data_IF_572463922053
#
_entry.id   IF_572463922053
#
_cell.length_a   1.000
_cell.length_b   1.000
_cell.length_c   1.000
_cell.angle_alpha   90.00
_cell.angle_beta   90.00
_cell.angle_gamma   90.00
#
_symmetry.space_group_name_H-M   'P 1'
#
loop_
_entity.id
_entity.type
_entity.pdbx_description
1 polymer ?
#
# COMPACT_ATOMS: atom_id res chain seq x y z
N UNK A 1 46.31 12.63 -11.51
CA UNK A 1 44.80 12.02 -12.25
C UNK A 1 43.93 11.55 -11.81
N UNK A 2 42.54 11.69 -11.30
CA UNK A 2 42.08 11.87 -10.36
C UNK A 2 41.15 10.32 -10.68
N UNK A 3 40.96 9.54 -10.06
CA UNK A 3 40.39 8.74 -9.81
C UNK A 3 38.83 8.73 -9.06
N UNK A 4 38.56 9.58 -8.77
CA UNK A 4 36.93 10.16 -8.49
C UNK A 4 36.27 10.45 -9.22
N UNK A 5 37.10 10.61 -10.56
CA UNK A 5 35.55 10.81 -11.65
C UNK A 5 34.59 9.50 -12.64
N UNK A 6 35.92 8.63 -12.17
CA UNK A 6 34.88 7.08 -12.59
C UNK A 6 34.09 6.01 -12.12
N UNK A 7 33.94 6.72 -10.61
CA UNK A 7 32.90 5.90 -9.76
C UNK A 7 31.12 6.75 -9.98
N UNK A 8 31.61 8.21 -10.34
CA UNK A 8 30.16 8.33 -10.25
C UNK A 8 29.37 8.38 -12.08
N UNK A 9 30.11 8.01 -12.69
CA UNK A 9 29.87 7.76 -14.39
C UNK A 9 29.19 6.08 -14.35
N UNK A 10 29.47 5.54 -13.82
CA UNK A 10 28.91 3.56 -13.54
C UNK A 10 27.68 3.62 -12.88
N UNK A 11 27.36 4.55 -11.74
CA UNK A 11 26.29 4.58 -10.87
C UNK A 11 25.37 5.34 -11.20
N UNK A 12 25.09 6.46 -12.64
CA UNK A 12 24.32 6.64 -12.81
C UNK A 12 23.95 5.63 -14.19
N UNK A 13 24.70 4.74 -15.30
CA UNK A 13 24.14 4.17 -16.26
C UNK A 13 23.58 2.76 -15.95
N UNK A 14 23.75 2.27 -14.22
CA UNK A 14 23.09 1.39 -13.79
C UNK A 14 21.68 1.49 -13.20
N UNK A 15 21.66 2.72 -12.74
CA UNK A 15 20.25 3.21 -12.48
C UNK A 15 18.89 3.48 -13.67
N UNK A 16 19.68 3.94 -15.04
CA UNK A 16 19.03 4.28 -16.22
C UNK A 16 19.06 3.10 -16.64
N UNK A 17 19.61 1.98 -16.95
CA UNK A 17 18.84 0.55 -17.18
C UNK A 17 18.08 -0.42 -16.25
N UNK A 18 18.19 -0.27 -15.34
CA UNK A 18 17.04 -0.95 -14.29
C UNK A 18 16.13 0.16 -14.28
N UNK A 19 15.89 1.58 -14.25
CA UNK A 19 14.68 2.02 -14.64
C UNK A 19 14.08 1.98 -16.01
N UNK A 20 14.63 1.56 -17.00
CA UNK A 20 13.59 0.76 -18.82
C UNK A 20 13.74 -0.65 -18.51
N UNK A 21 13.70 -1.39 -17.35
CA UNK A 21 13.35 -2.86 -17.65
C UNK A 21 12.37 -3.32 -16.66
N UNK A 22 12.01 -2.06 -15.61
CA UNK A 22 10.94 -1.73 -14.44
C UNK A 22 9.50 -1.27 -14.99
N UNK A 23 10.18 -0.47 -16.03
CA UNK A 23 8.87 0.64 -16.72
C UNK A 23 8.55 -0.48 -17.59
N UNK A 24 9.22 -1.40 -17.96
CA UNK A 24 8.64 -2.19 -19.42
C UNK A 24 7.79 -3.58 -18.81
N UNK A 25 8.04 -3.82 -17.46
CA UNK A 25 7.99 -4.67 -16.82
C UNK A 25 6.12 -4.31 -16.32
N UNK A 26 6.04 -3.06 -15.99
CA UNK A 26 4.48 -2.59 -15.59
C UNK A 26 3.66 -2.64 -17.03
N UNK A 27 4.12 -2.39 -17.81
CA UNK A 27 3.18 -2.25 -18.73
C UNK A 27 2.78 -3.73 -19.29
N UNK A 28 3.74 -4.69 -19.03
CA UNK A 28 3.42 -5.89 -19.59
C UNK A 28 2.65 -6.71 -18.70
N UNK A 29 2.94 -6.09 -16.87
CA UNK A 29 1.63 -6.40 -15.88
C UNK A 29 0.69 -6.11 -16.33
N UNK A 30 0.09 -4.64 -16.43
CA UNK A 30 -1.21 -4.31 -16.67
C UNK A 30 -1.76 -4.91 -17.98
N UNK A 31 -0.95 -5.24 -18.94
CA UNK A 31 -1.73 -6.12 -19.97
C UNK A 31 -2.28 -7.14 -19.77
N UNK A 32 -1.26 -7.87 -19.03
CA UNK A 32 -1.66 -9.40 -18.46
C UNK A 32 -2.88 -9.20 -17.73
N UNK A 33 -3.08 -8.33 -16.54
CA UNK A 33 -3.26 -8.11 -15.55
C UNK A 33 -3.92 -6.72 -15.12
N UNK A 34 -5.19 -6.59 -15.93
CA UNK A 34 -5.53 -5.18 -15.74
C UNK A 34 -6.27 -4.31 -14.65
N UNK A 35 -6.92 -5.39 -13.53
CA UNK A 35 -7.09 -4.82 -12.31
C UNK A 35 -5.60 -4.27 -11.48
N UNK A 36 -4.27 -4.53 -11.97
CA UNK A 36 -2.65 -4.49 -11.13
C UNK A 36 -3.13 -2.63 -11.70
N UNK A 37 -3.37 -2.36 -12.55
CA UNK A 37 -3.74 -0.40 -13.26
C UNK A 37 -4.20 0.05 -11.87
N UNK A 38 -5.12 -0.68 -11.15
CA UNK A 38 -5.93 0.24 -9.98
C UNK A 38 -4.88 0.88 -8.90
N UNK A 39 -4.03 0.02 -8.80
CA UNK A 39 -2.65 1.04 -8.28
C UNK A 39 -2.51 0.91 -6.45
N UNK A 40 -3.08 1.96 -5.98
CA UNK A 40 -3.34 2.07 -4.51
C UNK A 40 -4.81 1.19 -4.47
N UNK A 41 -5.74 0.95 -4.95
CA UNK A 41 -6.95 0.13 -4.63
C UNK A 41 -6.92 -1.22 -5.76
N UNK A 42 -5.34 -1.48 -5.52
CA UNK A 42 -5.51 -2.88 -6.35
C UNK A 42 -5.39 -4.29 -4.87
N UNK A 43 -6.00 -4.84 -4.73
CA UNK A 43 -6.81 -5.52 -3.53
C UNK A 43 -5.11 -6.18 -3.22
N UNK A 44 -5.42 -6.77 -2.08
CA UNK A 44 -3.79 -7.89 -1.64
C UNK A 44 -3.60 -9.02 -2.61
N UNK A 45 -2.61 -8.66 -2.64
CA UNK A 45 -1.97 -10.13 -3.68
C UNK A 45 -0.86 -10.86 -2.89
N UNK A 46 -1.21 -11.98 -2.59
CA UNK A 46 -0.10 -12.59 -2.37
C UNK A 46 1.03 -13.26 -3.25
N UNK A 47 2.01 -12.46 -3.15
CA UNK A 47 3.07 -12.87 -4.11
C UNK A 47 4.42 -13.96 -3.71
N UNK A 48 4.19 -15.07 -3.95
CA UNK A 48 5.67 -15.77 -2.98
C UNK A 48 7.09 -16.07 -3.32
N UNK A 49 7.79 -15.56 -2.74
CA UNK A 49 9.49 -15.21 -2.80
C UNK A 49 10.08 -16.66 -2.11
N UNK A 50 11.13 -16.36 -2.96
CA UNK A 50 12.20 -17.69 -1.90
C UNK A 50 12.69 -16.63 -0.76
N UNK A 51 12.51 -17.53 0.37
CA UNK A 51 12.92 -16.88 1.72
C UNK A 51 14.26 -17.53 2.15
N UNK A 52 14.87 -16.42 2.30
CA UNK A 52 16.21 -16.74 2.96
C UNK A 52 16.30 -17.36 4.53
N UNK A 53 17.00 -18.31 4.33
CA UNK A 53 16.72 -19.40 5.44
C UNK A 53 16.97 -18.72 7.08
N UNK A 54 16.88 -19.04 7.58
CA UNK A 54 16.92 -18.44 9.13
C UNK A 54 18.60 -19.05 9.25
N UNK A 55 19.53 -17.94 9.93
CA UNK A 55 20.73 -18.09 10.48
C UNK A 55 20.78 -19.15 11.65
N UNK A 56 21.72 -20.19 11.28
CA UNK A 56 21.82 -21.58 12.48
C UNK A 56 21.51 -20.73 13.67
N UNK A 57 21.09 -21.42 14.79
CA UNK A 57 20.91 -21.04 16.36
C UNK A 57 20.32 -19.72 16.44
N UNK A 58 19.64 -19.06 15.51
CA UNK A 58 18.56 -17.71 15.47
C UNK A 58 17.01 -18.89 15.73
N UNK A 59 16.23 -18.29 16.95
CA UNK A 59 14.55 -18.30 16.69
C UNK A 59 14.03 -17.16 16.37
N UNK A 60 12.90 -17.13 15.59
CA UNK A 60 11.83 -15.87 16.10
C UNK A 60 11.49 -15.69 17.30
N UNK A 61 11.22 -14.27 18.08
CA UNK A 61 10.79 -14.43 19.21
C UNK A 61 9.48 -13.14 19.78
N UNK A 62 9.79 -12.55 18.54
CA UNK A 62 8.67 -11.36 18.22
C UNK A 62 8.67 -10.54 16.91
N UNK A 63 7.30 -10.46 16.98
CA UNK A 63 7.01 -9.55 15.71
C UNK A 63 6.34 -7.99 15.73
N UNK A 64 7.03 -7.40 15.27
CA UNK A 64 6.30 -6.02 15.15
C UNK A 64 5.81 -5.62 13.52
N UNK A 65 4.47 -5.34 13.95
CA UNK A 65 3.66 -5.21 12.30
C UNK A 65 3.01 -3.42 11.85
N UNK A 66 2.68 -3.55 11.08
CA UNK A 66 2.01 -1.98 10.44
C UNK A 66 1.38 -2.40 9.95
N UNK A 67 0.05 -2.19 8.93
CA UNK A 67 -1.08 -2.90 8.22
C UNK A 67 -1.65 -1.97 8.02
N UNK A 68 -1.83 -1.46 6.52
CA UNK A 68 -3.00 -0.56 6.20
C UNK A 68 -4.46 -1.87 5.93
N UNK A 69 -5.76 -0.69 6.84
CA UNK A 69 -6.94 -1.52 6.64
C UNK A 69 -6.72 -2.79 4.88
N UNK A 70 -7.93 -3.68 5.28
CA UNK A 70 -7.82 -3.97 3.84
C UNK A 70 -8.85 -3.70 3.16
N UNK A 71 -9.10 -4.59 1.88
CA UNK A 71 -10.52 -3.81 0.78
C UNK A 71 -11.53 -3.68 1.44
N UNK A 72 -11.89 -2.54 0.51
CA UNK A 72 -12.94 -1.74 1.31
C UNK A 72 -13.51 -0.51 0.08
N UNK A 73 -14.89 -0.45 0.02
CA UNK A 73 -15.70 0.30 -1.05
C UNK A 73 -15.03 1.91 -1.04
N UNK A 74 -15.06 2.55 -2.02
CA UNK A 74 -14.85 3.90 -1.72
C UNK A 74 -15.22 5.11 -0.95
N UNK A 75 -14.39 5.69 -0.41
CA UNK A 75 -15.14 6.48 1.25
C UNK A 75 -16.51 7.41 0.75
N UNK A 76 -16.54 8.26 -1.01
CA UNK A 76 -17.51 8.74 -1.28
C UNK A 76 -18.51 7.98 -2.44
N UNK A 77 -19.76 8.68 -1.75
CA UNK A 77 -20.82 8.15 -3.28
C UNK A 77 -20.60 9.10 -4.97
N UNK A 78 -19.97 10.06 -4.32
CA UNK A 78 -19.85 11.19 -5.78
C UNK A 78 -19.12 9.58 -6.62
N UNK A 79 -17.83 8.93 -6.00
CA UNK A 79 -16.96 8.24 -6.96
C UNK A 79 -17.78 7.17 -7.62
N UNK A 80 -18.84 6.82 -7.48
CA UNK A 80 -19.52 6.23 -8.29
C UNK A 80 -20.66 6.67 -9.22
N UNK A 81 -21.12 7.77 -8.51
CA UNK A 81 -22.40 8.38 -9.31
C UNK A 81 -22.08 9.55 -10.33
N UNK A 82 -20.69 10.34 -9.98
CA UNK A 82 -20.50 11.32 -10.71
C UNK A 82 -19.98 10.74 -12.25
N UNK A 83 -19.41 9.42 -12.26
CA UNK A 83 -19.29 9.28 -13.82
C UNK A 83 -19.95 8.56 -14.74
N UNK A 84 -21.04 8.25 -14.07
CA UNK A 84 -22.90 7.59 -14.56
C UNK A 84 -23.64 9.21 -14.94
N UNK A 85 -23.57 10.32 -14.28
CA UNK A 85 -24.25 11.26 -14.75
C UNK A 85 -23.94 11.66 -16.36
N UNK A 86 -23.41 11.47 -17.05
CA UNK A 86 -22.82 11.73 -18.24
C UNK A 86 -23.48 10.36 -19.39
N UNK A 87 -23.22 9.24 -18.72
CA UNK A 87 -23.51 7.59 -19.55
C UNK A 87 -25.24 7.78 -19.29
N UNK A 88 -25.86 7.83 -17.81
CA UNK A 88 -27.58 8.51 -17.92
C UNK A 88 -27.76 9.49 -19.01
N UNK A 89 -27.25 10.61 -19.18
CA UNK A 89 -27.84 11.27 -20.31
C UNK A 89 -28.01 11.00 -21.63
N UNK A 90 -27.09 10.47 -21.81
CA UNK A 90 -26.82 10.06 -23.48
C UNK A 90 -27.58 8.59 -23.29
N UNK A 91 -28.06 7.48 -22.26
CA UNK A 91 -29.12 6.59 -22.36
C UNK A 91 -30.15 7.18 -22.63
N UNK A 92 -30.72 7.99 -22.17
CA UNK A 92 -31.83 9.45 -22.16
C UNK A 92 -32.06 9.68 -23.64
N UNK A 93 -31.00 10.23 -24.40
CA UNK A 93 -31.14 10.65 -25.82
C UNK A 93 -30.58 9.36 -27.03
N UNK A 94 -30.75 8.46 -26.17
CA UNK A 94 -30.77 6.92 -27.05
C UNK A 94 -29.07 7.39 -27.65
N UNK A 95 -28.30 7.83 -26.87
CA UNK A 95 -26.89 7.98 -27.47
C UNK A 95 -25.49 7.22 -27.19
N UNK A 96 -26.15 6.13 -26.63
CA UNK A 96 -24.77 5.21 -26.55
C UNK A 96 -24.41 4.16 -27.08
N UNK A 97 -23.61 3.53 -27.77
CA UNK A 97 -22.84 2.47 -28.23
C UNK A 97 -23.33 1.35 -27.18
N UNK A 98 -23.29 -0.06 -27.70
CA UNK A 98 -23.67 -1.27 -27.07
C UNK A 98 -22.33 -1.61 -25.85
N UNK A 99 -21.28 -0.92 -26.21
CA UNK A 99 -20.49 -0.81 -24.87
C UNK A 99 -20.47 0.38 -23.98
N UNK A 100 -21.39 1.73 -24.45
CA UNK A 100 -21.55 2.43 -23.37
C UNK A 100 -22.88 2.15 -22.32
N UNK A 101 -23.76 1.57 -23.10
CA UNK A 101 -24.42 0.85 -22.48
C UNK A 101 -24.28 -0.48 -21.03
N UNK A 102 -23.52 -1.12 -21.83
CA UNK A 102 -22.96 -2.23 -20.87
C UNK A 102 -22.08 -1.52 -19.52
N UNK A 103 -20.96 -0.95 -20.33
CA UNK A 103 -20.59 0.24 -19.11
C UNK A 103 -21.55 0.89 -17.63
N UNK A 104 -22.46 1.79 -18.71
CA UNK A 104 -23.78 1.84 -17.24
C UNK A 104 -24.02 1.10 -16.59
N UNK A 105 -25.04 -0.49 -17.43
CA UNK A 105 -25.65 -1.19 -16.27
C UNK A 105 -24.90 -1.59 -15.16
N UNK A 106 -23.21 -2.16 -15.47
CA UNK A 106 -21.95 -2.21 -14.52
C UNK A 106 -22.13 -1.38 -13.61
N UNK A 107 -21.93 -0.18 -14.21
CA UNK A 107 -21.21 1.10 -13.28
C UNK A 107 -23.02 1.17 -12.09
N UNK A 108 -23.93 1.25 -12.74
CA UNK A 108 -24.92 1.47 -11.57
C UNK A 108 -25.42 0.15 -10.98
N UNK A 109 -25.06 -1.26 -10.89
CA UNK A 109 -24.59 -2.15 -9.90
C UNK A 109 -23.80 -1.81 -9.35
N UNK A 110 -22.51 -1.46 -9.48
CA UNK A 110 -21.40 -1.16 -8.83
C UNK A 110 -21.88 0.06 -7.40
N UNK A 111 -22.77 1.14 -8.06
CA UNK A 111 -23.25 2.03 -7.41
C UNK A 111 -23.94 1.64 -6.17
N UNK A 112 -25.20 0.98 -6.53
CA UNK A 112 -26.26 0.31 -6.08
C UNK A 112 -25.76 -0.79 -5.03
N UNK A 113 -25.04 -1.95 -5.53
CA UNK A 113 -24.06 -2.37 -4.10
C UNK A 113 -23.38 -1.62 -3.15
N UNK A 114 -22.98 -0.26 -2.99
CA UNK A 114 -21.88 0.42 -2.38
C UNK A 114 -23.19 1.25 -2.07
N UNK A 115 -24.42 1.70 -1.89
CA UNK A 115 -25.15 2.37 -1.26
C UNK A 115 -25.18 2.45 0.44
N UNK A 116 -25.08 3.37 0.90
CA UNK A 116 -24.76 3.12 2.63
C UNK A 116 -23.76 3.08 2.82
N UNK A 117 -22.22 1.84 2.28
CA UNK A 117 -21.58 1.77 2.85
C UNK A 117 -20.17 2.40 1.89
N UNK A 118 -20.01 3.82 2.33
CA UNK A 118 -18.86 4.13 1.65
C UNK A 118 -18.08 4.45 2.71
N UNK A 119 -16.73 3.96 2.33
CA UNK A 119 -15.47 3.69 3.56
C UNK A 119 -15.73 2.54 3.85
N UNK A 120 -16.77 1.50 4.25
CA UNK A 120 -16.40 0.53 4.97
C UNK A 120 -15.53 -0.29 4.32
N UNK A 121 -14.82 -1.86 5.11
CA UNK A 121 -14.33 -2.23 4.96
C UNK A 121 -14.96 -3.81 4.16
N UNK A 122 -14.89 -4.15 3.06
CA UNK A 122 -15.62 -5.47 2.02
C UNK A 122 -15.12 -6.41 3.06
N UNK A 123 -16.05 -7.56 2.42
CA UNK A 123 -15.93 -9.47 2.99
C UNK A 123 -14.17 -9.45 2.23
N UNK A 124 -13.76 -9.03 1.16
CA UNK A 124 -12.37 -9.42 0.49
C UNK A 124 -11.51 -8.73 1.47
N UNK A 125 -11.64 -7.41 2.28
CA UNK A 125 -10.89 -6.37 3.27
C UNK A 125 -10.87 -7.37 4.33
N UNK A 126 -11.62 -8.52 5.06
CA UNK A 126 -11.84 -9.41 5.93
C UNK A 126 -10.78 -10.15 5.87
N UNK A 127 -11.01 -10.94 4.44
CA UNK A 127 -10.19 -12.19 3.94
C UNK A 127 -8.63 -12.27 4.08
N UNK A 128 -8.43 -10.44 3.31
CA UNK A 128 -6.96 -10.47 3.80
C UNK A 128 -6.16 -10.07 4.72
N UNK A 129 -7.12 -9.56 5.49
CA UNK A 129 -6.36 -9.78 6.98
C UNK A 129 -6.37 -11.32 7.47
N UNK A 130 -7.52 -11.67 7.65
CA UNK A 130 -7.52 -13.60 7.70
C UNK A 130 -6.31 -14.41 6.94
N UNK A 131 -6.10 -13.91 5.75
CA UNK A 131 -4.80 -14.96 5.22
C UNK A 131 -3.57 -14.34 5.60
N UNK A 132 -3.52 -12.65 5.49
CA UNK A 132 -2.15 -12.27 6.00
C UNK A 132 -1.82 -13.08 7.46
N UNK A 133 -2.85 -13.15 8.80
CA UNK A 133 -2.52 -13.39 10.00
C UNK A 133 -2.69 -14.90 9.84
N UNK A 134 -2.98 -15.97 8.99
CA UNK A 134 -2.88 -17.27 9.12
C UNK A 134 -1.47 -17.73 8.44
N UNK A 135 -0.64 -16.70 7.52
CA UNK A 135 0.13 -17.15 6.78
C UNK A 135 1.63 -16.12 7.93
N UNK A 136 1.39 -15.23 8.44
CA UNK A 136 2.26 -14.54 9.58
C UNK A 136 2.63 -16.06 10.89
N UNK A 137 1.49 -16.44 11.20
CA UNK A 137 1.32 -17.65 11.84
C UNK A 137 2.43 -18.96 11.40
N UNK A 138 1.44 -19.29 10.06
CA UNK A 138 1.93 -20.52 9.85
C UNK A 138 4.09 -20.27 9.47
N UNK A 139 4.57 -19.23 9.43
CA UNK A 139 5.56 -18.65 8.99
C UNK A 139 6.25 -18.59 9.97
N UNK A 140 5.72 -17.98 11.57
CA UNK A 140 6.73 -17.92 12.22
C UNK A 140 5.67 -18.83 13.88
N UNK A 141 5.50 -19.69 13.76
CA UNK A 141 4.73 -20.71 14.64
C UNK A 141 5.55 -20.61 15.92
N UNK A 142 6.65 -20.37 16.18
CA UNK A 142 7.69 -20.18 17.71
C UNK A 142 6.80 -18.76 18.49
N UNK A 143 6.96 -17.79 17.59
CA UNK A 143 6.09 -16.45 18.12
C UNK A 143 4.83 -16.63 18.59
N UNK A 144 4.34 -17.60 18.18
CA UNK A 144 2.72 -17.72 18.36
C UNK A 144 2.18 -18.84 19.77
N UNK A 145 3.42 -19.63 19.85
CA UNK A 145 3.42 -21.05 20.39
C UNK A 145 3.06 -21.09 21.71
N UNK A 146 2.25 -21.46 22.49
CA UNK A 146 1.59 -21.59 23.86
C UNK A 146 2.14 -22.94 24.65
N UNK A 147 3.02 -23.64 24.31
CA UNK A 147 3.84 -25.15 24.43
C UNK A 147 3.71 -25.03 25.85
N UNK A 148 4.22 -25.40 26.81
CA UNK A 148 4.86 -25.66 27.57
C UNK A 148 4.64 -24.55 28.99
N UNK A 149 3.49 -24.04 28.72
CA UNK A 149 3.00 -22.93 29.78
C UNK A 149 3.95 -21.69 29.09
N UNK A 150 3.96 -21.30 27.88
CA UNK A 150 4.45 -20.25 27.78
C UNK A 150 3.72 -19.57 26.94
N UNK A 151 2.79 -17.66 27.66
CA UNK A 151 2.90 -17.06 27.32
C UNK A 151 3.07 -16.67 26.06
N UNK A 152 1.49 -16.32 25.08
CA UNK A 152 1.66 -15.68 23.97
C UNK A 152 0.41 -14.54 24.11
N UNK A 153 1.22 -13.43 24.36
CA UNK A 153 0.78 -12.04 24.73
C UNK A 153 0.68 -10.99 23.41
N UNK A 154 -0.30 -10.52 22.33
CA UNK A 154 -0.44 -9.89 21.58
C UNK A 154 -1.30 -8.93 21.63
N UNK A 155 -0.35 -7.42 21.48
CA UNK A 155 -1.23 -6.20 21.79
C UNK A 155 -1.45 -5.65 20.05
N UNK A 156 -2.88 -5.17 19.70
CA UNK A 156 -3.54 -4.95 18.69
C UNK A 156 -3.50 -3.13 18.66
N UNK A 157 -3.52 -2.50 18.04
CA UNK A 157 -3.68 -1.42 18.14
C UNK A 157 -4.48 -0.46 16.58
N UNK A 158 -5.52 -0.02 16.43
CA UNK A 158 -5.66 0.97 15.16
C UNK A 158 -5.97 1.89 15.27
N UNK A 159 -6.35 2.52 14.42
CA UNK A 159 -7.17 4.02 14.38
C UNK A 159 -8.46 3.88 14.72
N UNK A 160 -8.76 5.33 14.59
CA UNK A 160 -10.36 5.30 15.38
C UNK A 160 -10.99 5.02 14.17
N UNK A 161 -10.69 4.59 13.19
CA UNK A 161 -11.42 4.79 11.53
C UNK A 161 -11.95 2.77 11.35
N UNK A 162 -13.37 2.84 11.83
CA UNK A 162 -13.85 1.31 11.36
C UNK A 162 -13.66 0.48 10.51
N UNK A 163 -12.98 0.73 9.64
CA UNK A 163 -12.39 -0.22 8.49
C UNK A 163 -11.06 -1.05 9.12
N UNK A 164 -10.00 -0.26 9.90
CA UNK A 164 -9.07 -0.43 10.47
C UNK A 164 -9.90 -0.95 11.71
N UNK A 165 -10.54 -0.77 12.88
CA UNK A 165 -10.97 -1.89 13.68
C UNK A 165 -11.48 -3.31 13.08
N UNK A 166 -12.22 -3.38 12.18
CA UNK A 166 -12.38 -4.51 11.67
C UNK A 166 -11.96 -5.12 10.90
N UNK A 167 -10.62 -4.45 10.61
CA UNK A 167 -9.25 -5.30 9.61
C UNK A 167 -8.25 -5.95 11.00
N UNK A 168 -7.97 -4.98 12.00
CA UNK A 168 -7.74 -5.63 13.27
C UNK A 168 -8.76 -6.66 13.60
N UNK A 169 -9.76 -6.46 14.39
CA UNK A 169 -10.66 -7.14 14.72
C UNK A 169 -10.31 -9.05 14.04
N UNK A 170 -10.33 -9.31 12.11
CA UNK A 170 -10.47 -10.16 11.35
C UNK A 170 -9.16 -10.87 11.37
N UNK A 171 -7.43 -9.67 11.41
CA UNK A 171 -6.70 -10.65 11.76
C UNK A 171 -6.33 -11.09 13.48
N UNK A 172 -6.55 -10.45 14.66
CA UNK A 172 -6.67 -11.04 15.39
C UNK A 172 -7.46 -12.64 15.60
N UNK A 173 -8.49 -12.21 15.46
CA UNK A 173 -9.81 -13.67 15.19
C UNK A 173 -9.49 -14.67 14.45
N UNK A 174 -8.87 -14.77 13.29
CA UNK A 174 -7.76 -15.68 12.89
C UNK A 174 -6.65 -16.48 13.82
N UNK A 175 -6.18 -15.55 14.01
CA UNK A 175 -4.43 -15.69 14.85
C UNK A 175 -5.06 -16.50 16.31
N UNK A 176 -6.38 -16.13 16.65
CA UNK A 176 -7.17 -17.17 17.89
C UNK A 176 -7.82 -18.40 17.08
N UNK A 177 -8.07 -17.98 16.33
CA UNK A 177 -8.57 -19.80 15.71
C UNK A 177 -7.26 -20.77 15.70
N UNK A 178 -6.29 -19.93 15.33
CA UNK A 178 -4.72 -20.98 14.70
C UNK A 178 -4.60 -21.56 15.95
N UNK A 179 -4.41 -20.58 17.10
CA UNK A 179 -4.32 -20.99 18.70
C UNK A 179 -4.94 -20.24 19.45
N UNK A 180 -6.13 -20.85 19.99
CA UNK A 180 -6.92 -20.35 20.99
C UNK A 180 -6.12 -19.93 22.55
N UNK A 181 -4.84 -20.42 22.48
CA UNK A 181 -4.32 -20.24 23.91
C UNK A 181 -3.83 -19.21 23.80
N UNK A 182 -3.54 -18.12 22.70
CA UNK A 182 -3.24 -16.59 22.38
C UNK A 182 -3.93 -15.31 23.07
N UNK A 183 -3.62 -14.96 24.08
CA UNK A 183 -4.00 -13.83 24.71
C UNK A 183 -4.01 -12.51 24.07
N UNK A 184 -5.02 -12.03 23.35
CA UNK A 184 -4.72 -10.58 22.51
C UNK A 184 -5.11 -9.09 22.55
N UNK A 185 -4.84 -8.57 23.39
CA UNK A 185 -5.44 -7.09 23.59
C UNK A 185 -5.91 -6.25 21.88
N UNK A 186 -7.15 -5.36 22.11
CA UNK A 186 -7.54 -4.74 21.32
C UNK A 186 -7.89 -3.62 21.34
N UNK A 187 -7.08 -2.80 20.96
CA UNK A 187 -7.34 -1.01 21.53
C UNK A 187 -7.66 0.00 20.12
N UNK A 188 -8.23 1.10 20.30
CA UNK A 188 -8.13 2.10 19.25
C UNK A 188 -9.13 3.11 20.38
N UNK A 189 -8.26 4.03 20.26
CA UNK A 189 -8.09 5.41 21.37
C UNK A 189 -7.11 6.38 20.78
N UNK A 190 -7.79 7.43 20.94
CA UNK A 190 -6.98 9.20 20.52
C UNK A 190 -5.99 8.94 20.77
N UNK A 191 -5.73 8.75 21.98
CA UNK A 191 -4.14 8.69 23.30
C UNK A 191 -3.04 7.45 22.13
N UNK A 192 -3.37 7.44 20.87
CA UNK A 192 -2.46 6.45 19.95
C UNK A 192 -2.92 7.06 18.59
N UNK A 193 -2.75 8.09 18.39
CA UNK A 193 -3.48 9.21 16.90
C UNK A 193 -2.11 9.46 16.27
N UNK A 194 -1.14 9.98 17.71
CA UNK A 194 0.18 10.76 17.27
C UNK A 194 0.86 10.59 16.84
N UNK A 195 1.13 8.60 17.09
CA UNK A 195 1.70 7.81 16.04
C UNK A 195 1.42 7.10 15.11
N UNK A 196 -0.16 6.48 15.20
CA UNK A 196 -1.01 5.73 14.18
C UNK A 196 -1.59 7.19 13.35
N UNK A 197 -1.96 7.71 13.39
CA UNK A 197 -2.78 8.61 12.14
C UNK A 197 -2.09 10.31 12.54
N UNK A 198 -1.21 10.81 12.95
CA UNK A 198 -0.17 12.19 12.87
C UNK A 198 -0.07 12.30 11.30
N UNK A 199 -1.27 13.27 10.84
CA UNK A 199 -1.30 13.48 9.59
C UNK A 199 -0.14 14.92 9.44
N UNK A 200 1.11 14.77 8.67
CA UNK A 200 1.25 15.74 8.20
C UNK A 200 0.70 17.02 7.98
N UNK A 201 1.58 18.45 8.56
CA UNK A 201 0.81 19.54 8.80
C UNK A 201 1.62 19.98 6.98
N UNK A 202 0.84 19.05 5.96
CA UNK A 202 1.44 19.81 4.52
C UNK A 202 1.22 21.64 4.12
N UNK A 203 0.66 22.32 5.11
CA UNK A 203 0.80 23.61 4.76
C UNK A 203 0.26 23.98 3.33
N UNK A 204 1.15 24.86 3.08
CA UNK A 204 0.97 25.15 1.30
C UNK A 204 1.57 23.62 0.21
N UNK A 205 2.51 22.85 1.14
CA UNK A 205 3.05 21.88 0.15
C UNK A 205 1.94 20.91 -0.37
N UNK A 206 0.88 20.67 0.56
CA UNK A 206 -0.41 19.72 0.09
C UNK A 206 -1.20 20.43 -1.04
N UNK A 207 -1.70 21.97 -1.49
CA UNK A 207 -2.00 22.18 -2.44
C UNK A 207 -0.88 21.97 -3.82
N UNK A 208 -0.06 22.31 -3.50
CA UNK A 208 1.20 22.48 -4.37
C UNK A 208 1.48 21.04 -5.28
N UNK A 209 1.65 19.99 -4.63
CA UNK A 209 2.33 18.78 -4.80
C UNK A 209 0.68 18.02 -5.42
N UNK A 210 -0.70 18.67 -4.74
CA UNK A 210 -1.79 18.04 -6.14
C UNK A 210 -1.78 18.90 -7.20
N UNK A 211 -1.61 19.93 -7.39
CA UNK A 211 -1.64 20.76 -8.43
C UNK A 211 -0.23 19.84 -9.96
N UNK A 212 0.86 19.51 -9.21
CA UNK A 212 1.81 19.13 -10.09
C UNK A 212 1.28 17.43 -10.39
N UNK A 213 0.65 16.73 -9.52
CA UNK A 213 -0.32 15.39 -9.79
C UNK A 213 -0.76 15.34 -10.88
N UNK A 214 -2.41 17.17 -10.44
CA UNK A 214 -3.40 17.34 -11.44
C UNK A 214 -2.74 17.18 -13.14
N UNK A 215 -1.38 18.64 -12.98
CA UNK A 215 -0.74 18.99 -14.46
C UNK A 215 -0.08 17.70 -15.11
N UNK A 216 -0.41 16.34 -14.43
CA UNK A 216 0.68 14.81 -14.98
C UNK A 216 -0.40 14.53 -15.53
N UNK A 217 -1.67 14.12 -14.27
CA UNK A 217 -3.04 13.89 -15.47
C UNK A 217 -3.35 14.76 -16.65
N UNK A 218 -3.24 15.65 -16.74
CA UNK A 218 -3.58 16.64 -17.36
C UNK A 218 -2.55 15.98 -19.08
N UNK A 219 -1.46 16.10 -19.00
CA UNK A 219 -0.59 15.56 -19.99
C UNK A 219 -0.58 14.08 -20.57
N UNK A 220 -1.19 13.27 -19.58
CA UNK A 220 -1.04 11.68 -19.93
C UNK A 220 -2.27 11.07 -20.55
N UNK A 221 -3.60 11.67 -20.00
CA UNK A 221 -4.62 11.05 -20.53
C UNK A 221 -5.54 11.66 -21.65
N UNK A 222 -5.41 10.94 -22.65
CA UNK A 222 -6.53 11.52 -23.95
C UNK A 222 -7.72 10.28 -23.69
N UNK A 223 -8.74 11.19 -23.63
CA UNK A 223 -10.13 10.56 -23.77
C UNK A 223 -11.00 10.20 -25.14
N UNK A 224 -10.27 10.53 -26.34
CA UNK A 224 -10.87 10.87 -27.89
C UNK A 224 -11.56 9.30 -27.52
N UNK A 225 -10.80 8.56 -27.88
CA UNK A 225 -10.61 7.08 -28.16
C UNK A 225 -12.18 6.02 -27.32
N UNK A 226 -12.30 6.51 -25.88
CA UNK A 226 -12.23 6.13 -25.10
C UNK A 226 -14.19 6.52 -24.92
N UNK A 227 -14.13 8.04 -25.10
CA UNK A 227 -15.56 8.63 -25.56
C UNK A 227 -15.75 8.31 -26.66
N UNK A 228 -15.60 8.09 -27.71
CA UNK A 228 -15.81 7.69 -29.06
C UNK A 228 -16.53 6.47 -29.13
N UNK A 229 -15.59 5.67 -27.92
CA UNK A 229 -16.14 4.30 -27.76
C UNK A 229 -17.13 3.77 -27.34
N UNK A 230 -17.95 4.78 -26.01
CA UNK A 230 -19.04 4.74 -24.89
C UNK A 230 -20.44 5.13 -25.79
N UNK A 231 -19.83 6.78 -26.61
CA UNK A 231 -20.94 7.80 -27.28
C UNK A 231 -21.16 7.61 -28.21
N UNK A 232 -22.35 8.03 -29.58
CA UNK A 232 -22.26 8.11 -30.47
C UNK A 232 -22.30 9.45 -30.90
N UNK A 233 -22.46 10.01 -31.98
CA UNK A 233 -22.24 11.36 -32.34
C UNK A 233 -23.36 12.16 -31.45
N UNK A 234 -24.82 11.89 -31.38
CA UNK A 234 -25.85 12.38 -30.95
C UNK A 234 -25.78 12.31 -29.21
N UNK A 235 -24.73 12.07 -28.83
CA UNK A 235 -24.43 12.59 -27.44
C UNK A 235 -24.39 13.43 -27.10
N UNK A 236 -24.41 14.37 -25.71
CA UNK A 236 -24.42 15.19 -25.30
C UNK A 236 -23.00 15.52 -25.03
N UNK A 237 -22.32 16.61 -24.92
CA UNK A 237 -21.20 17.34 -25.01
C UNK A 237 -20.38 17.01 -23.71
N UNK A 238 -19.49 16.38 -23.36
CA UNK A 238 -18.76 16.27 -22.36
C UNK A 238 -18.36 17.34 -21.65
N UNK A 239 -18.50 18.17 -20.38
CA UNK A 239 -17.71 19.02 -20.26
C UNK A 239 -16.26 18.61 -19.80
N UNK A 240 -15.72 17.88 -19.20
CA UNK A 240 -14.43 17.21 -18.92
C UNK A 240 -14.33 15.74 -19.44
N UNK A 241 -13.81 15.93 -20.43
CA UNK A 241 -13.75 14.41 -21.04
C UNK A 241 -12.37 13.54 -20.22
N UNK A 242 -11.67 14.49 -19.58
CA UNK A 242 -10.36 13.32 -19.21
C UNK A 242 -11.06 13.53 -17.12
N UNK A 243 -11.80 13.74 -16.92
CA UNK A 243 -12.06 13.76 -15.52
C UNK A 243 -13.01 12.69 -15.79
N UNK A 244 -13.77 12.75 -16.75
CA UNK A 244 -14.98 11.44 -17.07
C UNK A 244 -13.83 10.09 -17.17
N UNK A 245 -13.14 10.17 -18.01
CA UNK A 245 -12.15 8.97 -18.30
C UNK A 245 -11.55 8.56 -16.99
N UNK A 246 -10.93 9.27 -15.73
CA UNK A 246 -10.50 9.07 -15.29
C UNK A 246 -11.37 8.63 -13.61
N UNK A 247 -12.58 9.22 -13.77
CA UNK A 247 -13.78 8.77 -12.71
C UNK A 247 -14.14 7.28 -12.97
N UNK A 248 -14.63 7.26 -14.36
CA UNK A 248 -15.03 6.01 -14.82
C UNK A 248 -13.66 4.98 -14.55
N UNK A 249 -12.46 5.23 -14.80
CA UNK A 249 -11.66 4.08 -14.17
C UNK A 249 -11.67 3.80 -12.88
N UNK A 250 -11.84 5.15 -11.85
CA UNK A 250 -12.25 4.91 -10.75
C UNK A 250 -12.93 4.04 -10.42
N UNK A 251 -14.07 3.85 -11.05
CA UNK A 251 -15.45 3.20 -10.74
C UNK A 251 -15.39 1.60 -11.06
N UNK A 252 -14.43 1.37 -11.92
CA UNK A 252 -14.13 0.02 -12.20
C UNK A 252 -13.05 -0.59 -11.44
N UNK A 253 -11.78 0.18 -10.72
CA UNK A 253 -10.70 -0.21 -10.02
C UNK A 253 -11.39 -0.94 -8.48
N UNK A 254 -12.56 -0.25 -8.25
CA UNK A 254 -13.68 -0.85 -6.98
C UNK A 254 -14.14 -2.08 -6.97
N UNK A 255 -14.40 -2.78 -8.30
CA UNK A 255 -15.10 -3.96 -8.25
C UNK A 255 -13.89 -5.03 -7.80
N UNK A 256 -12.85 -5.34 -8.35
CA UNK A 256 -12.06 -6.76 -7.10
C UNK A 256 -12.21 -6.23 -5.84
N UNK A 257 -12.13 -5.01 -5.23
CA UNK A 257 -12.06 -4.65 -3.84
C UNK A 257 -13.40 -5.04 -2.80
N UNK A 258 -14.20 -4.99 -4.03
CA UNK A 258 -15.95 -5.30 -3.10
C UNK A 258 -16.52 -6.77 -3.68
N UNK A 259 -15.53 -7.83 -4.02
CA UNK A 259 -15.57 -8.77 -4.76
C UNK A 259 -16.59 -9.47 -5.62
N UNK A 260 -16.57 -8.32 -6.97
CA UNK A 260 -17.70 -8.10 -8.20
C UNK A 260 -16.83 -7.91 -9.21
N UNK A 261 -16.02 -8.52 -8.86
CA UNK A 261 -14.88 -8.77 -10.44
C UNK A 261 -16.10 -8.91 -11.61
N UNK A 262 -17.34 -9.18 -11.63
CA UNK A 262 -18.14 -9.36 -12.83
C UNK A 262 -18.61 -8.04 -13.48
N UNK A 263 -18.51 -7.12 -12.10
CA UNK A 263 -19.12 -5.62 -12.39
C UNK A 263 -17.79 -4.53 -13.41
N UNK A 264 -16.32 -5.75 -13.16
CA UNK A 264 -15.31 -4.62 -13.89
C UNK A 264 -15.63 -4.30 -15.28
N UNK A 265 -15.35 -3.19 -15.63
CA UNK A 265 -14.93 -3.30 -17.04
C UNK A 265 -13.98 -2.65 -17.39
N UNK A 266 -12.73 -2.90 -17.52
CA UNK A 266 -11.51 -2.61 -17.60
C UNK A 266 -11.27 -2.97 -19.11
N UNK A 267 -12.41 -3.68 -20.33
CA UNK A 267 -12.05 -4.09 -21.19
C UNK A 267 -12.46 -3.12 -22.13
N UNK A 268 -13.48 -1.83 -21.33
CA UNK A 268 -13.55 -0.68 -22.10
C UNK A 268 -12.20 0.19 -22.53
N UNK A 269 -11.19 0.15 -22.08
CA UNK A 269 -10.09 0.77 -21.61
C UNK A 269 -8.83 0.37 -22.76
N UNK A 270 -8.10 0.23 -23.33
CA UNK A 270 -6.99 -0.15 -24.15
C UNK A 270 -5.68 -0.25 -22.95
N UNK A 271 -4.86 -0.67 -23.15
CA UNK A 271 -3.77 -1.87 -22.47
C UNK A 271 -2.57 0.01 -22.38
N UNK A 272 -2.55 0.85 -23.18
CA UNK A 272 -2.34 2.06 -23.05
C UNK A 272 -3.12 3.04 -22.04
N UNK A 273 -4.12 3.09 -22.84
CA UNK A 273 -4.93 3.99 -21.84
C UNK A 273 -5.07 3.17 -20.37
N UNK A 274 -5.28 2.20 -20.12
CA UNK A 274 -4.78 1.93 -18.44
C UNK A 274 -3.26 1.68 -18.02
N UNK A 275 -2.35 2.03 -18.69
CA UNK A 275 -1.34 2.37 -18.23
C UNK A 275 -0.94 3.71 -18.22
N UNK A 276 -1.39 4.74 -18.67
CA UNK A 276 -1.85 6.22 -18.72
C UNK A 276 -2.54 6.47 -17.15
N UNK A 277 -3.43 6.01 -16.83
CA UNK A 277 -3.81 5.99 -15.75
C UNK A 277 -3.76 5.27 -14.28
N UNK A 278 -2.91 4.47 -14.42
CA UNK A 278 -2.30 3.91 -13.48
C UNK A 278 -1.03 4.78 -13.13
N UNK A 279 -0.08 5.25 -14.33
CA UNK A 279 0.80 6.05 -14.52
C UNK A 279 0.72 7.47 -13.42
N UNK A 280 -0.69 7.71 -13.86
CA UNK A 280 -1.38 9.05 -13.42
C UNK A 280 -1.54 8.57 -11.97
N UNK A 281 -2.41 8.03 -11.14
CA UNK A 281 -2.84 7.30 -9.89
C UNK A 281 -1.21 7.25 -8.94
N UNK A 282 -0.47 6.65 -9.89
CA UNK A 282 0.92 6.11 -9.14
C UNK A 282 1.41 7.21 -9.04
N UNK A 283 2.10 8.37 -10.40
CA UNK A 283 2.35 9.97 -9.67
C UNK A 283 1.80 10.70 -8.69
N UNK A 284 0.45 10.66 -8.63
CA UNK A 284 -0.15 11.22 -7.35
C UNK A 284 -0.17 10.62 -6.29
N UNK A 285 0.20 9.27 -5.69
CA UNK A 285 0.11 8.57 -4.34
C UNK A 285 1.86 9.18 -4.40
N UNK A 286 2.52 9.11 -5.44
CA UNK A 286 4.30 9.37 -4.99
C UNK A 286 4.61 11.19 -4.73
N UNK A 287 4.13 11.76 -5.26
CA UNK A 287 3.60 13.47 -4.99
C UNK A 287 3.07 14.00 -3.70
N UNK A 288 1.98 12.74 -2.97
CA UNK A 288 1.11 13.25 -2.02
C UNK A 288 1.52 12.54 -1.02
N UNK A 289 2.11 11.29 -0.97
CA UNK A 289 2.36 10.59 -0.06
C UNK A 289 3.61 9.81 0.30
N UNK A 290 4.35 9.89 -1.15
CA UNK A 290 5.88 9.03 -1.57
C UNK A 290 6.94 10.19 -1.22
N UNK A 291 8.56 9.65 -1.16
CA UNK A 291 9.31 10.18 -0.82
C UNK A 291 9.80 11.01 -2.18
N UNK A 292 9.18 12.03 -2.58
CA UNK A 292 9.10 12.97 -3.21
C UNK A 292 10.42 13.92 -3.22
N UNK A 293 11.71 14.24 -4.26
CA UNK A 293 12.65 15.59 -3.97
C UNK A 293 11.32 17.16 -3.55
N UNK A 294 10.36 16.87 -4.30
CA UNK A 294 9.66 18.10 -4.30
C UNK A 294 8.99 18.64 -3.01
N UNK A 295 8.57 17.46 -2.78
CA UNK A 295 7.94 17.68 -1.47
C UNK A 295 7.65 16.59 -0.53
N UNK A 296 8.26 15.15 -0.20
CA UNK A 296 8.39 14.15 0.31
C UNK A 296 9.12 14.38 1.75
N UNK A 297 10.01 15.73 2.06
CA UNK A 297 10.43 15.51 3.17
C UNK A 297 9.52 15.58 4.48
N UNK A 298 8.80 16.68 4.55
CA UNK A 298 8.03 16.91 5.58
C UNK A 298 6.54 15.29 5.45
N UNK A 299 6.06 14.78 4.94
CA UNK A 299 5.28 13.76 3.81
C UNK A 299 6.29 12.50 5.32
N UNK A 300 7.22 12.32 4.67
CA UNK A 300 8.47 10.89 5.02
C UNK A 300 8.54 11.04 6.80
N UNK A 301 8.82 12.52 6.65
CA UNK A 301 9.13 12.89 8.49
C UNK A 301 7.97 12.48 9.50
N UNK A 302 6.86 12.44 8.69
CA UNK A 302 5.46 12.13 9.85
C UNK A 302 5.42 10.74 9.35
N UNK A 303 6.31 9.55 9.65
CA UNK A 303 6.21 8.21 9.77
C UNK A 303 7.62 8.24 11.23
N UNK A 304 8.17 9.39 11.16
CA UNK A 304 8.94 8.95 13.03
C UNK A 304 8.47 8.72 14.00
N UNK A 305 6.78 9.52 14.20
CA UNK A 305 6.21 8.99 15.87
C UNK A 305 6.27 7.51 15.84
N UNK A 306 5.72 7.17 14.69
CA UNK A 306 5.17 5.41 13.86
C UNK A 306 6.44 4.64 14.29
N UNK A 307 7.53 4.92 13.68
CA UNK A 307 8.86 4.36 13.73
C UNK A 307 9.18 4.57 15.09
N UNK A 308 9.92 5.41 15.55
CA UNK A 308 9.82 5.91 17.10
C UNK A 308 9.51 4.56 18.22
N UNK A 309 8.05 4.77 17.88
CA UNK A 309 6.91 3.58 18.46
C UNK A 309 7.35 1.74 18.39
N UNK A 310 7.25 2.03 17.17
CA UNK A 310 7.80 0.30 16.82
C UNK A 310 9.22 0.06 17.18
N UNK A 311 10.57 1.03 17.38
CA UNK A 311 12.19 0.53 17.60
C UNK A 311 11.69 0.68 19.48
N UNK A 312 11.05 1.68 19.91
CA UNK A 312 10.74 1.44 21.77
C UNK A 312 9.81 0.09 22.24
N UNK A 313 8.93 -0.02 21.59
CA UNK A 313 8.10 -1.34 21.56
C UNK A 313 9.26 -2.74 21.48
N UNK A 314 9.70 -2.33 20.29
CA UNK A 314 10.96 -3.58 20.51
C UNK A 314 12.06 -3.47 21.33
N UNK A 315 12.49 -2.69 21.80
CA UNK A 315 13.54 -2.84 22.89
C UNK A 315 13.28 -2.74 24.30
N UNK A 316 11.94 -2.54 24.85
CA UNK A 316 11.30 -3.25 25.71
C UNK A 316 10.77 -4.49 25.58
N UNK A 317 11.01 -5.25 24.61
CA UNK A 317 10.69 -6.63 24.66
C UNK A 317 12.05 -7.54 24.80
N UNK A 318 12.85 -6.93 23.84
CA UNK A 318 14.68 -7.30 23.70
C UNK A 318 15.04 -7.24 24.97
N UNK A 319 14.74 -6.22 26.00
CA UNK A 319 15.41 -6.22 27.38
C UNK A 319 14.75 -6.70 28.45
N UNK A 320 13.46 -7.58 28.00
CA UNK A 320 12.56 -8.18 29.33
C UNK A 320 11.87 -7.39 29.55
N UNK A 321 11.41 -5.74 29.56
CA UNK A 321 11.16 -4.87 30.08
C UNK A 321 9.33 -4.85 30.26
N UNK A 322 8.99 -5.70 28.72
CA UNK A 322 7.44 -6.18 28.46
C UNK A 322 7.81 -8.02 27.66
N UNK A 323 6.73 -8.36 27.93
CA UNK A 323 6.31 -9.57 27.99
C UNK A 323 5.44 -9.71 26.33
N UNK A 324 5.91 -9.61 25.20
CA UNK A 324 5.21 -9.28 24.29
C UNK A 324 5.62 -10.50 23.11
N UNK A 325 4.46 -11.36 22.66
CA UNK A 325 4.90 -12.36 21.33
C UNK A 325 5.00 -11.38 19.73
N UNK A 326 3.90 -10.10 19.87
CA UNK A 326 3.73 -9.19 19.00
C UNK A 326 3.00 -8.41 19.23
N UNK A 327 3.62 -7.22 18.63
CA UNK A 327 2.78 -5.73 18.49
C UNK A 327 2.31 -5.18 16.89
N UNK A 328 0.55 -5.64 16.95
CA UNK A 328 0.24 -5.09 15.78
C UNK A 328 -0.54 -3.90 15.73
N UNK A 329 -0.26 -3.32 14.90
CA UNK A 329 -0.60 -1.64 14.70
C UNK A 329 -1.82 -1.87 12.88
N UNK A 330 -2.66 -1.13 12.89
CA UNK A 330 -3.54 -1.02 12.08
C UNK A 330 -3.93 -0.03 11.48
N UNK A 331 -3.48 0.49 10.35
CA UNK A 331 -3.79 1.70 9.97
C UNK A 331 -4.30 1.91 8.33
N UNK A 332 -3.40 3.26 7.96
CA UNK A 332 -3.45 3.53 6.78
C UNK A 332 -2.35 3.70 5.35
N UNK A 333 -2.95 3.58 4.11
CA UNK A 333 -1.67 4.02 3.12
C UNK A 333 -0.88 5.75 3.21
N UNK A 334 -1.34 6.22 4.03
CA UNK A 334 -0.88 7.67 4.32
C UNK A 334 0.29 7.22 5.34
N UNK A 335 0.66 6.43 5.91
CA UNK A 335 1.38 6.13 6.79
C UNK A 335 2.13 4.93 7.09
N UNK A 336 1.84 4.07 5.77
CA UNK A 336 2.46 2.65 5.48
C UNK A 336 3.50 3.26 4.72
N UNK A 337 3.14 4.27 3.20
CA UNK A 337 4.42 4.66 2.02
C UNK A 337 5.34 5.40 2.59
N UNK A 338 4.69 6.15 3.80
CA UNK A 338 5.89 7.26 4.44
C UNK A 338 6.78 6.34 5.65
N UNK A 339 6.20 4.87 6.17
CA UNK A 339 7.08 4.23 6.84
C UNK A 339 7.74 3.49 6.19
N UNK A 340 7.77 3.37 4.93
CA UNK A 340 8.79 2.16 3.71
C UNK A 340 9.42 3.49 3.43
N UNK A 341 9.34 4.34 2.97
CA UNK A 341 10.13 5.47 2.33
C UNK A 341 10.89 6.21 3.45
N UNK A 342 10.73 6.52 4.86
CA UNK A 342 11.67 7.11 6.08
C UNK A 342 12.52 5.88 5.98
N UNK A 343 12.21 4.56 6.20
CA UNK A 343 13.31 3.43 6.09
C UNK A 343 14.00 2.89 4.82
N UNK A 344 13.72 3.60 3.99
CA UNK A 344 14.52 3.87 2.68
C UNK A 344 14.18 2.18 1.97
N UNK A 345 13.32 1.46 2.48
CA UNK A 345 12.78 0.22 1.80
C UNK A 345 13.19 0.33 0.36
N UNK A 346 13.66 -1.01 0.03
CA UNK A 346 13.74 -1.38 -1.60
C UNK A 346 12.68 -1.28 -2.39
N UNK A 347 11.34 -1.18 -2.04
CA UNK A 347 10.54 -1.10 -2.87
C UNK A 347 9.95 0.75 -2.58
N UNK A 348 10.79 1.43 -1.83
CA UNK A 348 9.93 2.90 -1.82
C UNK A 348 11.10 3.91 -1.60
N UNK A 349 11.95 3.59 -1.73
CA UNK A 349 13.23 4.49 -1.44
C UNK A 349 13.71 5.50 -2.63
N UNK A 350 13.68 5.36 -4.10
CA UNK A 350 13.63 6.05 -5.10
C UNK A 350 13.06 7.74 -4.56
N UNK A 351 14.18 8.46 -4.70
CA UNK A 351 13.60 10.20 -4.26
C UNK A 351 14.29 10.40 -6.12
N UNK A 352 12.55 10.87 -6.43
CA UNK A 352 12.77 11.10 -7.98
C UNK A 352 12.06 12.44 -8.15
N UNK A 353 12.57 13.53 -8.87
CA UNK A 353 11.86 15.00 -9.12
C UNK A 353 10.80 15.38 -10.69
N UNK A 354 11.12 14.35 -11.21
CA UNK A 354 10.33 13.80 -13.13
C UNK A 354 9.36 12.82 -12.87
N UNK A 355 7.83 12.94 -13.24
CA UNK A 355 6.91 12.14 -13.37
C UNK A 355 6.91 10.63 -14.40
N UNK A 356 7.82 10.90 -15.65
CA UNK A 356 8.19 10.01 -16.18
C UNK A 356 9.19 9.05 -15.28
N UNK A 357 10.17 9.19 -14.68
CA UNK A 357 11.11 8.65 -13.88
C UNK A 357 10.18 7.92 -12.69
N UNK A 358 9.32 8.53 -11.99
CA UNK A 358 8.59 7.64 -11.17
C UNK A 358 7.87 6.32 -11.67
N UNK A 359 7.22 6.37 -12.69
CA UNK A 359 6.73 5.51 -13.94
C UNK A 359 7.75 4.29 -13.80
N UNK A 360 9.03 4.52 -13.63
CA UNK A 360 9.87 3.29 -14.01
C UNK A 360 10.62 2.65 -12.96
N UNK A 361 10.77 3.94 -11.80
CA UNK A 361 11.29 3.32 -10.53
C UNK A 361 10.46 3.44 -9.20
N UNK A 362 8.85 3.64 -9.88
CA UNK A 362 8.21 3.37 -8.14
C UNK A 362 6.87 2.88 -8.50
N UNK A 363 6.32 1.91 -7.98
CA UNK A 363 4.88 1.50 -8.29
C UNK A 363 4.38 1.33 -7.09
N UNK A 364 2.85 1.97 -7.39
CA UNK A 364 2.30 2.04 -5.79
C UNK A 364 1.59 0.56 -5.33
N UNK A 365 1.01 -0.31 -6.30
CA UNK A 365 0.66 -1.46 -5.83
C UNK A 365 1.34 -2.38 -5.82
N UNK A 366 3.16 -2.15 -5.88
CA UNK A 366 3.86 -2.79 -4.75
C UNK A 366 4.41 -2.26 -3.34
N UNK A 367 4.31 -1.01 -3.56
CA UNK A 367 4.52 -0.90 -2.26
C UNK A 367 3.33 -0.64 -1.23
N UNK A 368 2.09 -0.18 -1.59
CA UNK A 368 0.86 -0.13 -0.77
C UNK A 368 -0.64 -0.44 -1.19
N UNK A 369 -0.78 -1.83 -1.75
CA UNK A 369 -1.76 -2.34 -2.23
C UNK A 369 -3.11 -2.23 -1.08
N UNK A 370 -4.30 -2.68 -1.00
CA UNK A 370 -4.85 -2.93 -0.08
C UNK A 370 -4.67 -4.05 1.02
N UNK A 371 -4.49 -3.40 2.50
CA UNK A 371 -4.27 -4.21 3.03
C UNK A 371 -1.98 -4.76 3.24
N UNK A 372 -2.06 -4.04 2.80
CA UNK A 372 -0.50 -3.92 2.77
C UNK A 372 0.33 -3.48 4.35
N UNK A 373 1.06 -4.16 4.12
CA UNK A 373 2.08 -4.27 5.55
C UNK A 373 3.50 -4.51 5.56
N UNK A 374 4.03 -3.70 6.68
CA UNK A 374 5.37 -3.68 7.10
C UNK A 374 5.40 -4.81 8.24
N UNK A 375 6.59 -5.91 8.09
CA UNK A 375 6.70 -7.22 9.23
C UNK A 375 8.14 -6.49 9.61
N UNK A 376 8.43 -6.75 10.90
CA UNK A 376 9.57 -6.79 11.55
C UNK A 376 9.48 -7.98 12.67
N UNK A 377 10.30 -9.30 12.31
CA UNK A 377 10.44 -10.49 12.73
C UNK A 377 12.04 -10.23 13.31
N UNK A 378 12.02 -10.17 14.93
CA UNK A 378 13.06 -10.55 15.86
C UNK A 378 13.14 -11.93 15.89
N UNK A 379 14.76 -12.02 15.97
CA UNK A 379 14.99 -13.77 16.32
C UNK A 379 16.35 -13.70 16.94
N UNK A 380 16.40 -14.32 18.15
CA UNK A 380 17.56 -14.52 19.07
C UNK A 380 17.76 -15.70 19.02
N UNK A 381 19.51 -15.42 19.30
CA UNK A 381 20.35 -16.54 19.12
C UNK A 381 20.19 -17.32 20.64
N UNK A 382 19.97 -18.10 20.22
CA UNK A 382 19.80 -19.67 21.97
C UNK A 382 20.87 -19.64 23.16
N UNK A 383 22.16 -19.32 22.00
CA UNK A 383 22.95 -19.42 22.95
C UNK A 383 23.76 -18.56 23.56
N UNK A 384 24.22 -17.19 22.52
CA UNK A 384 24.75 -16.18 23.15
C UNK A 384 23.64 -15.12 23.14
N UNK A 385 22.23 -14.91 23.27
CA UNK A 385 21.16 -13.95 23.40
C UNK A 385 21.30 -12.79 21.92
N UNK A 386 22.63 -12.95 20.99
CA UNK A 386 22.29 -11.95 20.15
C UNK A 386 20.84 -11.77 19.12
N UNK A 387 20.70 -10.59 19.13
CA UNK A 387 19.30 -10.39 18.23
C UNK A 387 19.37 -10.06 16.71
N UNK A 388 18.59 -10.15 16.37
CA UNK A 388 18.67 -10.26 14.43
C UNK A 388 17.42 -9.93 14.22
N UNK A 389 16.96 -8.89 13.15
CA UNK A 389 15.72 -8.32 12.84
C UNK A 389 15.62 -8.87 11.56
N UNK A 390 14.65 -8.99 10.91
CA UNK A 390 14.26 -8.93 9.37
C UNK A 390 13.03 -8.15 9.30
N UNK A 391 13.39 -7.65 8.22
CA UNK A 391 11.91 -6.78 7.47
C UNK A 391 11.65 -7.14 6.76
N UNK A 392 10.21 -7.12 6.75
CA UNK A 392 9.26 -7.83 5.32
C UNK A 392 8.20 -6.50 4.93
N UNK A 393 8.20 -6.28 3.21
CA UNK A 393 7.55 -5.14 3.15
C UNK A 393 6.27 -6.21 1.91
N UNK A 394 4.34 -6.16 2.51
CA UNK A 394 3.85 -7.19 1.71
C UNK A 394 4.55 -8.47 1.93
N UNK A 395 5.24 -8.84 3.08
CA UNK A 395 5.45 -10.59 3.13
C UNK A 395 6.73 -10.56 2.26
N UNK A 396 6.96 -9.76 1.46
CA UNK A 396 8.50 -10.22 0.91
C UNK A 396 9.46 -9.37 1.80
N UNK A 397 10.73 -9.47 1.32
CA UNK A 397 12.20 -9.35 2.02
C UNK A 397 11.97 -7.99 1.64
N UNK A 398 12.52 -6.56 2.02
CA UNK A 398 12.61 -5.66 2.40
C UNK A 398 14.30 -5.18 2.62
N UNK A 399 14.92 -4.69 1.77
CA UNK A 399 16.60 -4.26 1.76
C UNK A 399 16.38 -3.06 2.32
N UNK A 400 17.24 -3.02 3.50
CA UNK A 400 17.69 -1.55 3.66
C UNK A 400 19.07 -1.06 3.51
N UNK A 401 18.99 0.44 3.36
CA UNK A 401 20.84 0.28 3.05
C UNK A 401 21.50 0.61 4.18
N UNK A 402 21.97 -0.53 5.04
CA UNK A 402 22.63 -0.88 6.05
C UNK A 402 23.04 -2.35 5.89
N UNK A 403 24.01 -2.78 6.11
CA UNK A 403 25.12 -3.54 6.65
C UNK A 403 24.31 -4.98 7.26
N UNK A 404 24.57 -6.44 7.23
CA UNK A 404 23.75 -6.90 7.37
C UNK A 404 22.61 -7.95 6.76
N UNK A 405 21.89 -7.38 5.94
CA UNK A 405 20.68 -8.08 5.41
C UNK A 405 20.60 -9.21 4.96
N UNK A 406 19.78 -10.20 4.39
CA UNK A 406 18.26 -9.72 5.10
C UNK A 406 18.46 -9.72 6.62
N UNK A 407 19.12 -10.34 7.50
CA UNK A 407 18.82 -10.52 9.28
C UNK A 407 19.58 -9.49 9.85
N UNK A 408 19.34 -8.04 10.23
CA UNK A 408 20.26 -6.93 10.67
C UNK A 408 20.26 -7.26 11.46
N UNK A 409 21.89 -7.43 12.40
CA UNK A 409 22.30 -6.77 13.98
C UNK A 409 21.40 -6.12 14.45
N UNK A 410 20.42 -6.34 15.45
CA UNK A 410 19.60 -5.45 16.30
C UNK A 410 20.21 -4.10 16.79
N UNK A 411 21.85 -3.85 16.56
CA UNK A 411 22.14 -2.40 17.26
C UNK A 411 22.04 -1.90 16.24
N UNK A 412 22.49 -2.03 15.13
CA UNK A 412 23.04 -1.41 13.72
C UNK A 412 21.33 -0.88 13.07
N UNK A 413 20.59 -1.83 13.49
CA UNK A 413 19.12 -1.45 12.81
C UNK A 413 18.82 -0.21 13.75
N UNK A 414 18.56 -0.92 15.10
CA UNK A 414 18.15 0.55 16.15
C UNK A 414 18.58 2.00 15.63
N UNK A 415 20.17 1.85 15.67
CA UNK A 415 21.00 2.86 15.49
C UNK A 415 20.66 3.60 14.34
N UNK A 416 20.57 2.68 13.75
CA UNK A 416 19.83 3.81 11.77
C UNK A 416 18.65 3.85 11.79
N UNK A 417 17.06 3.40 12.92
CA UNK A 417 16.11 4.05 13.00
C UNK A 417 16.23 4.78 14.04
N UNK A 418 17.17 5.22 15.09
CA UNK A 418 16.86 6.62 15.95
C UNK A 418 17.44 7.43 15.13
N UNK A 419 18.43 7.12 14.54
CA UNK A 419 19.51 8.10 13.51
C UNK A 419 18.02 8.82 12.41
N UNK A 420 16.91 8.00 11.78
CA UNK A 420 15.87 8.85 10.92
C UNK A 420 15.07 9.61 11.85
N UNK A 421 15.06 9.03 12.89
CA UNK A 421 14.12 9.80 14.29
C UNK A 421 14.67 11.29 14.91
N UNK A 422 15.93 11.08 14.65
CA UNK A 422 16.35 12.09 15.18
C UNK A 422 16.86 13.69 14.36
N UNK A 423 16.95 13.65 12.69
CA UNK A 423 16.82 14.47 11.85
C UNK A 423 15.30 15.46 11.51
#
# INVERSE_FOLDING_TARGET
MNVRSLKTGLSALVVLAAGSVAAQTASEEIAAHPERSAGVYHSYEYLPSEEAPVPKGYRPFYISHYGRHGSRYHSSGDLYTAPLVPLRAAAAADALTPLGREVLAKGEALAADAAGRYGDLSQRGVEEHRAIAERMFRSWPEVFSTRRGRECLVESRSTLVPRCILSMAAFNERLKELNPGIRATRESSARYMDYLAGVPAMGELGPRSHAVADSVKRAWLHPERLVASLFTEAAPELADPQKFMYDLFMLTSIAQDVSRPDLAFYDAFTSEELNALWATLNAYCYYTMGPSRRFGDPIVASARPLLRNIVETAREVIDGERNLSASLRFGHDVYLIPLASLLQTSVSAARISDADSIRSCWSIEKVSPMAANIQFIFFRHERTGDVRVRVLCNERDAQLPIDGGPYYPWETFRIYCEGLCAE
#
